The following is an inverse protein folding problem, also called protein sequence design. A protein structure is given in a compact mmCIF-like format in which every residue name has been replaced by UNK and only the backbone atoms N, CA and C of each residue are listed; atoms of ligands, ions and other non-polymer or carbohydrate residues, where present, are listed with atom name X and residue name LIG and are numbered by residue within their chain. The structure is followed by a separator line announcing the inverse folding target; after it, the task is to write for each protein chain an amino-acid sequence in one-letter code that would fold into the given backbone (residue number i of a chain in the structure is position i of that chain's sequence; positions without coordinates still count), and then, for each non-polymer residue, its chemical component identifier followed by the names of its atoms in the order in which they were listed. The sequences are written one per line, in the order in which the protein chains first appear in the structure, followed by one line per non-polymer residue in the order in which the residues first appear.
data_IF_551497711897
#
_entry.id   IF_551497711897
#
_cell.length_a   1.000
_cell.length_b   1.000
_cell.length_c   1.000
_cell.angle_alpha   90.00
_cell.angle_beta   90.00
_cell.angle_gamma   90.00
#
_symmetry.space_group_name_H-M   'P 1'
#
loop_
_entity.id
_entity.type
_entity.pdbx_description
1 polymer ?
#
# COMPACT_ATOMS: atom_id res chain seq x y z
N UNK A 1 24.77 -14.60 1.77
CA UNK A 1 24.44 -13.17 1.33
C UNK A 1 23.16 -13.68 1.00
N UNK A 2 21.49 -13.64 1.71
CA UNK A 2 20.35 -14.05 0.91
C UNK A 2 20.20 -13.06 0.29
N UNK A 3 19.59 -13.60 -1.24
CA UNK A 3 18.93 -12.80 -2.50
C UNK A 3 18.06 -12.12 -2.10
N UNK A 4 17.45 -10.62 -2.29
CA UNK A 4 16.16 -9.95 -1.77
C UNK A 4 15.40 -10.22 -2.92
N UNK A 5 14.29 -10.19 -2.93
CA UNK A 5 13.44 -9.91 -4.42
C UNK A 5 13.62 -9.02 -4.87
N UNK A 6 13.42 -9.38 -6.22
CA UNK A 6 13.20 -7.59 -7.08
C UNK A 6 11.85 -7.16 -6.72
N UNK A 7 12.54 -5.61 -6.74
CA UNK A 7 11.20 -5.05 -6.23
C UNK A 7 10.13 -4.53 -7.73
N UNK A 8 11.07 -4.92 -9.27
CA UNK A 8 10.13 -4.47 -10.17
C UNK A 8 9.81 -5.52 -10.53
N UNK A 9 8.43 -5.98 -10.74
CA UNK A 9 7.99 -7.02 -11.39
C UNK A 9 8.46 -7.21 -12.95
N UNK A 10 9.16 -8.25 -13.29
CA UNK A 10 9.81 -9.03 -14.31
C UNK A 10 8.83 -9.76 -14.66
N UNK A 11 7.32 -9.60 -14.39
CA UNK A 11 5.93 -10.64 -15.43
C UNK A 11 5.40 -9.95 -16.45
N UNK A 12 6.14 -10.68 -17.36
CA UNK A 12 5.44 -10.23 -18.56
C UNK A 12 6.02 -9.02 -19.49
N UNK A 13 6.75 -8.72 -20.79
CA UNK A 13 7.29 -8.00 -21.45
C UNK A 13 5.88 -7.37 -22.35
N UNK A 14 4.42 -7.04 -21.72
CA UNK A 14 3.82 -6.15 -22.30
C UNK A 14 3.78 -4.70 -21.00
N UNK A 15 4.66 -3.79 -21.72
CA UNK A 15 4.57 -2.42 -20.98
C UNK A 15 2.98 -2.47 -20.65
N UNK A 16 2.68 -2.45 -19.10
CA UNK A 16 1.04 -1.73 -18.89
C UNK A 16 0.91 -0.22 -19.21
N UNK A 17 0.64 0.06 -20.39
CA UNK A 17 0.51 1.39 -20.82
C UNK A 17 -0.37 2.72 -20.35
N UNK A 18 -0.70 1.83 -18.68
CA UNK A 18 -0.94 3.20 -17.85
C UNK A 18 -1.07 3.17 -17.02
N UNK A 19 0.21 2.31 -15.73
CA UNK A 19 0.20 2.45 -14.86
C UNK A 19 1.77 3.97 -14.43
N UNK A 20 1.28 4.58 -13.59
CA UNK A 20 2.36 5.46 -12.94
C UNK A 20 3.18 4.96 -11.94
N UNK A 21 4.04 4.35 -12.31
CA UNK A 21 4.97 4.04 -11.78
C UNK A 21 6.34 5.10 -11.34
N UNK A 22 7.13 4.93 -10.31
CA UNK A 22 7.99 5.91 -9.77
C UNK A 22 9.06 4.74 -9.26
N UNK A 23 10.58 4.98 -9.50
CA UNK A 23 11.92 4.44 -9.00
C UNK A 23 12.47 5.44 -8.10
N UNK A 24 12.72 4.82 -7.06
CA UNK A 24 13.68 5.52 -6.01
C UNK A 24 14.54 4.79 -5.63
N UNK A 25 16.18 5.30 -5.25
CA UNK A 25 17.25 4.84 -4.61
C UNK A 25 17.75 5.55 -3.28
N UNK A 26 18.39 4.72 -2.80
CA UNK A 26 19.31 5.84 -2.06
C UNK A 26 20.23 7.14 -2.45
N UNK A 27 20.72 6.80 -3.47
CA UNK A 27 21.90 7.64 -3.91
C UNK A 27 20.91 9.03 -4.91
N UNK A 28 19.42 8.60 -5.03
CA UNK A 28 18.67 9.86 -5.60
C UNK A 28 18.66 10.73 -4.33
N UNK A 29 19.43 12.02 -4.72
CA UNK A 29 18.94 13.01 -3.99
C UNK A 29 17.32 13.17 -2.98
N UNK A 30 17.35 13.34 -1.64
CA UNK A 30 16.00 13.15 -1.79
C UNK A 30 15.25 14.25 -2.64
N UNK A 31 14.19 13.69 -3.17
CA UNK A 31 13.27 14.26 -4.17
C UNK A 31 12.69 15.57 -4.02
N UNK A 32 13.18 16.44 -3.10
CA UNK A 32 13.17 17.67 -2.76
C UNK A 32 11.49 18.05 -3.75
N UNK A 33 11.91 17.84 -4.23
CA UNK A 33 10.72 18.52 -6.04
C UNK A 33 9.42 17.08 -5.56
N UNK A 34 8.42 17.78 -5.23
CA UNK A 34 7.06 16.91 -5.30
C UNK A 34 6.33 16.03 -6.61
N UNK A 35 6.57 15.07 -7.04
CA UNK A 35 6.24 14.33 -7.85
C UNK A 35 4.98 13.96 -8.23
N UNK A 36 4.05 14.08 -8.86
CA UNK A 36 2.88 14.71 -9.81
C UNK A 36 2.08 12.89 -10.26
N UNK A 37 1.00 13.19 -9.74
CA UNK A 37 0.30 11.90 -10.77
C UNK A 37 -1.48 12.19 -10.47
N UNK A 38 -1.89 11.24 -10.80
CA UNK A 38 -3.18 11.19 -11.03
C UNK A 38 -3.87 11.73 -9.84
N UNK A 39 -4.72 12.76 -9.86
CA UNK A 39 -5.56 13.09 -8.43
C UNK A 39 -6.43 11.59 -8.01
N UNK A 40 -6.22 11.50 -6.59
CA UNK A 40 -6.47 10.19 -6.46
C UNK A 40 -8.32 10.00 -6.37
N UNK A 41 -8.89 9.38 -6.08
CA UNK A 41 -10.52 8.85 -5.96
C UNK A 41 -10.26 7.57 -5.22
N UNK A 42 -11.97 7.72 -4.25
CA UNK A 42 -11.54 6.37 -3.70
C UNK A 42 -11.48 5.32 -4.18
N UNK A 43 -11.05 4.40 -3.79
CA UNK A 43 -10.55 2.91 -3.83
C UNK A 43 -9.63 3.11 -4.99
N UNK A 44 -8.74 3.50 -4.92
CA UNK A 44 -7.31 3.99 -6.01
C UNK A 44 -6.71 3.56 -5.21
N UNK A 45 -5.31 2.82 -5.44
CA UNK A 45 -4.27 1.76 -4.18
C UNK A 45 -2.58 2.23 -5.16
N UNK A 46 -2.19 2.36 -3.88
CA UNK A 46 -0.53 3.11 -4.11
C UNK A 46 0.10 1.34 -3.72
N UNK A 47 0.61 0.72 -4.10
CA UNK A 47 1.71 -0.43 -4.18
C UNK A 47 3.22 -0.17 -4.01
N UNK A 48 3.82 -0.16 -2.61
CA UNK A 48 5.13 -0.03 -2.67
C UNK A 48 5.49 -1.44 -2.22
N UNK A 49 6.84 -1.07 -3.30
CA UNK A 49 8.25 -2.64 -3.03
C UNK A 49 9.45 -1.88 -2.73
N UNK A 50 9.73 -2.30 -1.60
CA UNK A 50 11.11 -1.69 -1.25
C UNK A 50 11.83 -2.38 -1.04
N UNK A 51 12.85 -2.43 -0.37
CA UNK A 51 14.18 -3.16 -0.13
C UNK A 51 15.36 -2.28 0.36
N UNK A 52 16.18 -2.89 1.21
CA UNK A 52 17.47 -1.96 2.09
C UNK A 52 18.33 -3.14 2.30
N UNK A 53 19.21 -3.29 2.09
CA UNK A 53 20.69 -3.69 3.41
C UNK A 53 21.12 -3.65 4.84
N UNK A 54 21.20 -2.80 4.86
CA UNK A 54 21.28 -2.39 6.13
C UNK A 54 20.74 -0.88 6.26
N UNK A 55 20.44 -0.37 8.15
CA UNK A 55 20.00 0.70 8.21
C UNK A 55 20.87 0.93 9.33
N UNK A 56 20.80 2.35 9.74
CA UNK A 56 21.64 2.56 11.10
C UNK A 56 20.64 2.09 12.26
N UNK A 57 20.98 1.57 13.12
CA UNK A 57 20.42 0.79 14.46
C UNK A 57 21.50 1.22 15.60
N UNK A 58 20.67 1.71 16.73
CA UNK A 58 21.23 2.36 17.97
C UNK A 58 20.16 1.90 19.06
N UNK A 59 20.37 0.76 19.34
CA UNK A 59 19.40 0.80 20.82
C UNK A 59 18.85 1.61 21.27
N UNK A 60 19.63 2.63 21.56
CA UNK A 60 19.11 4.47 21.89
C UNK A 60 18.50 5.29 21.07
N UNK A 61 18.46 5.02 19.81
CA UNK A 61 17.87 6.17 18.34
C UNK A 61 18.01 4.49 17.84
N UNK A 62 16.33 3.99 17.94
CA UNK A 62 15.72 2.63 17.26
C UNK A 62 15.08 3.29 16.18
N UNK A 63 14.35 4.90 16.25
CA UNK A 63 13.37 5.58 15.46
C UNK A 63 14.37 6.83 14.53
N UNK A 64 15.85 6.38 14.54
CA UNK A 64 16.56 7.57 13.61
C UNK A 64 16.58 7.40 12.14
N UNK A 65 16.50 6.23 11.58
CA UNK A 65 16.51 5.92 10.55
C UNK A 65 14.93 5.73 10.59
N UNK A 66 14.49 6.33 8.91
CA UNK A 66 12.89 6.95 8.77
C UNK A 66 12.62 6.94 7.14
N UNK A 67 11.97 6.39 6.75
CA UNK A 67 11.77 6.31 5.19
C UNK A 67 10.13 6.51 5.08
N UNK A 68 9.95 7.75 4.72
CA UNK A 68 8.94 8.37 4.46
C UNK A 68 7.88 8.84 3.27
N UNK A 69 6.52 8.61 2.69
CA UNK A 69 6.31 9.28 1.38
C UNK A 69 4.83 9.84 2.35
N UNK A 70 4.81 11.20 2.09
CA UNK A 70 4.50 12.58 2.41
C UNK A 70 3.31 12.90 0.83
N UNK A 71 2.12 12.39 1.03
CA UNK A 71 0.91 12.70 0.20
C UNK A 71 0.30 13.94 -0.08
N UNK A 72 0.41 14.57 -0.80
CA UNK A 72 0.14 16.29 -0.73
C UNK A 72 -0.83 16.26 -1.58
N UNK A 73 -1.57 17.95 -1.37
CA UNK A 73 -2.17 18.43 -2.51
C UNK A 73 -2.00 19.12 -3.85
N UNK A 74 -2.42 19.87 -4.49
CA UNK A 74 -1.67 20.44 -5.98
C UNK A 74 -0.58 21.76 -5.07
N UNK A 75 -1.61 21.88 -4.09
CA UNK A 75 -0.39 23.28 -3.24
C UNK A 75 0.45 22.82 -2.66
N UNK A 76 1.15 21.39 -2.67
CA UNK A 76 1.98 20.72 -1.88
C UNK A 76 1.73 20.80 -0.27
N UNK A 77 0.62 21.18 0.40
CA UNK A 77 0.31 20.64 1.30
C UNK A 77 0.38 19.52 1.94
N UNK A 78 1.08 18.44 2.96
CA UNK A 78 0.53 17.33 3.66
C UNK A 78 -0.70 17.38 3.80
N UNK A 79 -1.52 15.46 3.19
CA UNK A 79 -2.79 15.71 3.71
C UNK A 79 -2.35 14.70 4.29
N UNK A 80 -1.27 13.17 3.89
CA UNK A 80 -1.36 11.93 4.61
C UNK A 80 0.29 11.56 4.25
N UNK A 81 0.86 11.12 5.38
CA UNK A 81 1.94 10.51 5.84
C UNK A 81 2.10 9.24 5.99
N UNK A 82 2.91 8.19 5.03
CA UNK A 82 3.36 6.89 5.49
C UNK A 82 4.62 6.66 5.79
N UNK A 83 4.53 6.55 7.09
CA UNK A 83 6.33 6.51 7.23
C UNK A 83 6.51 4.89 7.96
N UNK A 84 7.90 4.42 7.80
CA UNK A 84 8.43 3.22 8.09
C UNK A 84 9.54 3.46 9.27
N UNK A 85 9.82 2.15 10.15
CA UNK A 85 10.80 2.96 10.67
C UNK A 85 11.33 1.54 11.15
N UNK A 86 12.15 1.33 10.31
CA UNK A 86 13.19 -0.34 10.00
C UNK A 86 13.48 -0.59 11.12
N UNK A 87 14.01 0.07 11.88
CA UNK A 87 15.24 0.02 13.49
C UNK A 87 13.77 -0.47 15.00
N UNK A 88 12.38 0.31 14.29
CA UNK A 88 11.86 -0.14 15.50
C UNK A 88 10.70 -1.29 15.20
N UNK A 89 10.68 -1.80 14.31
CA UNK A 89 9.93 -2.73 13.47
C UNK A 89 8.36 -2.24 13.27
N UNK A 90 7.94 -1.07 12.98
CA UNK A 90 7.06 0.01 12.87
C UNK A 90 6.95 0.81 11.30
N UNK A 91 5.51 1.08 11.38
CA UNK A 91 5.15 1.80 10.34
C UNK A 91 3.73 2.84 10.86
N UNK A 92 3.83 4.27 10.26
CA UNK A 92 3.10 4.98 11.01
C UNK A 92 1.97 5.38 9.82
N UNK A 93 0.74 5.33 9.76
CA UNK A 93 -0.29 5.87 8.69
C UNK A 93 -0.64 7.97 9.92
N UNK A 94 -0.32 8.53 9.32
CA UNK A 94 -0.29 10.37 9.92
C UNK A 94 -1.07 11.10 9.41
N UNK A 95 -2.44 11.65 9.34
CA UNK A 95 -2.77 12.46 8.58
C UNK A 95 -2.80 13.77 9.15
N UNK A 96 -2.80 14.61 8.31
CA UNK A 96 -2.28 16.14 8.79
C UNK A 96 -3.22 16.70 10.09
N UNK A 97 -2.23 16.80 11.03
CA UNK A 97 -2.64 17.35 12.34
C UNK A 97 -3.22 16.47 12.96
N UNK A 98 -2.44 15.37 13.87
CA UNK A 98 -3.38 14.12 13.76
C UNK A 98 -2.50 13.20 14.48
N UNK A 99 -2.72 12.31 15.28
CA UNK A 99 -1.81 11.43 16.30
C UNK A 99 -1.94 10.43 14.69
N UNK A 100 -0.25 9.81 14.74
CA UNK A 100 0.04 8.81 14.45
C UNK A 100 -0.71 7.32 14.48
N UNK A 101 -1.37 7.00 13.68
CA UNK A 101 -1.74 5.44 13.95
C UNK A 101 -0.60 4.01 13.15
N UNK A 102 -0.16 3.32 14.41
CA UNK A 102 0.69 2.91 14.25
C UNK A 102 1.29 1.24 14.15
N UNK A 103 1.44 0.71 13.24
CA UNK A 103 1.54 -0.70 13.06
C UNK A 103 3.09 -1.43 13.37
N UNK A 104 2.93 -2.77 13.45
CA UNK A 104 4.25 -3.39 13.56
C UNK A 104 4.20 -4.66 12.59
N UNK A 105 5.53 -4.57 12.64
CA UNK A 105 5.81 -6.13 11.75
C UNK A 105 6.92 -7.07 12.37
N UNK A 106 6.86 -8.07 12.17
CA UNK A 106 8.07 -9.34 13.13
C UNK A 106 9.10 -9.08 13.17
N UNK A 107 10.04 -8.26 12.44
CA UNK A 107 11.62 -8.60 12.24
C UNK A 107 11.93 -6.91 11.97
N UNK A 108 13.50 -7.18 12.63
CA UNK A 108 13.89 -5.44 11.97
C UNK A 108 15.41 -6.10 11.55
N UNK A 109 15.19 -7.10 10.93
CA UNK A 109 16.34 -7.24 9.74
C UNK A 109 17.09 -5.97 9.17
N UNK A 110 18.37 -6.21 9.33
CA UNK A 110 19.15 -5.59 8.18
C UNK A 110 18.90 -5.80 6.58
N UNK A 111 18.70 -7.20 6.26
CA UNK A 111 18.72 -7.48 4.92
C UNK A 111 17.07 -7.39 4.88
N UNK A 112 16.20 -6.24 4.03
CA UNK A 112 14.77 -6.70 4.72
C UNK A 112 14.14 -6.04 2.55
N UNK A 113 13.19 -7.24 2.85
CA UNK A 113 12.18 -6.47 1.39
C UNK A 113 10.44 -6.00 1.93
N UNK A 114 10.39 -5.53 1.91
CA UNK A 114 8.92 -5.07 1.90
C UNK A 114 7.77 -4.78 1.06
N UNK A 115 6.29 -5.31 1.55
CA UNK A 115 5.57 -5.24 0.04
C UNK A 115 4.19 -4.46 1.01
N UNK A 116 4.27 -3.31 0.82
CA UNK A 116 2.97 -2.15 1.22
C UNK A 116 1.56 -2.01 0.08
N UNK A 117 0.92 -2.23 0.43
CA UNK A 117 -0.36 -1.70 -0.38
C UNK A 117 -1.81 -0.89 0.66
N UNK A 118 -1.53 0.36 0.45
CA UNK A 118 -2.23 1.44 0.77
C UNK A 118 -3.60 1.60 -0.28
N UNK A 119 -4.82 1.17 0.30
CA UNK A 119 -6.01 1.37 0.04
C UNK A 119 -6.99 2.54 0.42
N UNK A 120 -7.09 3.67 -0.81
CA UNK A 120 -7.61 5.02 -0.04
C UNK A 120 -9.16 5.03 -0.42
N UNK A 121 -9.85 4.37 0.92
CA UNK A 121 -11.42 4.26 0.64
C UNK A 121 -12.17 4.96 1.43
N UNK A 122 -13.00 5.49 0.98
CA UNK A 122 -14.36 6.04 1.65
C UNK A 122 -14.51 5.88 3.13
N UNK A 123 -13.88 4.61 3.60
CA UNK A 123 -14.11 3.93 5.06
C UNK A 123 -12.25 4.36 5.99
N UNK A 124 -11.59 4.97 4.79
CA UNK A 124 -10.06 4.80 5.76
C UNK A 124 -9.22 4.73 4.49
N UNK A 125 -8.30 5.08 4.90
CA UNK A 125 -6.19 4.87 3.84
C UNK A 125 -6.61 3.28 4.87
N UNK A 126 -6.27 2.48 4.51
CA UNK A 126 -6.02 0.68 4.48
C UNK A 126 -4.81 0.67 4.51
N UNK A 127 -3.94 0.44 5.22
CA UNK A 127 -2.62 -0.46 5.18
C UNK A 127 -2.28 -2.07 5.04
N UNK A 128 -1.70 -2.59 3.96
CA UNK A 128 -1.43 -3.80 3.91
C UNK A 128 -0.16 -4.19 4.30
N UNK A 129 0.36 -4.96 4.80
CA UNK A 129 1.90 -5.68 4.35
C UNK A 129 1.56 -6.74 4.77
N UNK A 130 2.60 -7.64 3.28
CA UNK A 130 2.48 -8.54 2.50
C UNK A 130 1.61 -9.19 2.72
N UNK A 131 0.42 -8.64 2.21
CA UNK A 131 -0.91 -9.09 1.98
C UNK A 131 -1.98 -9.28 3.10
N UNK A 132 -1.75 -8.47 4.34
CA UNK A 132 -1.89 -9.18 5.56
C UNK A 132 -2.41 -7.55 5.84
N UNK A 133 -3.72 -7.02 6.71
CA UNK A 133 -4.12 -5.86 6.94
C UNK A 133 -3.33 -5.54 7.89
N UNK A 134 -3.34 -4.53 8.20
CA UNK A 134 -2.62 -3.64 9.71
C UNK A 134 -3.17 -3.02 10.06
N UNK A 135 -2.80 -1.82 9.52
CA UNK A 135 -4.05 -0.39 10.38
C UNK A 135 -4.58 0.33 9.34
N UNK A 136 -5.17 1.27 10.12
CA UNK A 136 -6.14 2.14 9.34
C UNK A 136 -6.36 3.89 9.51
N UNK A 137 -6.28 4.57 8.67
CA UNK A 137 -6.45 6.15 9.56
C UNK A 137 -7.61 6.68 8.42
N UNK A 138 -8.23 7.33 9.28
CA UNK A 138 -9.73 7.95 9.38
C UNK A 138 -9.86 9.41 8.91
N UNK A 139 -8.75 9.76 9.65
CA UNK A 139 -9.21 11.36 10.18
C UNK A 139 -9.12 12.51 8.59
N UNK A 140 -8.43 11.67 7.33
CA UNK A 140 -7.88 12.59 6.39
C UNK A 140 -8.87 12.01 5.13
N UNK A 141 -9.77 11.26 5.54
CA UNK A 141 -10.56 10.54 4.33
C UNK A 141 -11.59 11.47 3.90
N UNK A 142 -11.93 12.67 3.86
CA UNK A 142 -12.61 13.21 3.25
C UNK A 142 -11.06 14.21 2.22
N UNK A 143 -10.57 14.27 2.37
CA UNK A 143 -9.17 15.09 1.60
C UNK A 143 -8.63 14.10 0.39
N UNK A 144 -8.71 12.93 0.79
CA UNK A 144 -7.93 11.95 0.21
C UNK A 144 -8.41 12.10 -1.57
N UNK A 145 -9.13 12.40 -2.05
CA UNK A 145 -9.48 13.03 -3.38
C UNK A 145 -8.69 14.16 -3.59
N UNK A 146 -8.34 15.17 -2.76
CA UNK A 146 -7.39 15.98 -2.90
C UNK A 146 -5.98 15.73 -3.19
N UNK A 147 -5.46 14.68 -3.15
CA UNK A 147 -4.30 13.83 -2.94
C UNK A 147 -3.55 13.64 -4.74
N UNK A 148 -2.49 14.51 -5.01
CA UNK A 148 -2.29 14.41 -6.47
C UNK A 148 -0.59 13.99 -6.49
N UNK A 149 -0.17 14.67 -5.59
CA UNK A 149 1.29 14.79 -5.31
C UNK A 149 1.88 14.03 -4.32
N UNK A 150 3.03 13.55 -4.48
CA UNK A 150 4.12 12.69 -3.15
C UNK A 150 5.37 13.42 -3.37
N UNK A 151 5.77 13.43 -2.10
CA UNK A 151 7.30 13.74 -1.77
C UNK A 151 7.78 12.19 -1.40
N UNK A 152 9.18 12.00 -1.31
CA UNK A 152 9.85 10.69 -0.95
C UNK A 152 11.40 11.54 -0.29
N UNK A 153 11.15 10.58 1.02
CA UNK A 153 12.37 11.43 1.35
C UNK A 153 13.18 9.71 2.68
N UNK A 154 14.43 8.97 2.61
CA UNK A 154 14.98 8.25 3.27
C UNK A 154 16.09 9.06 4.27
N UNK A 155 16.28 8.45 5.47
CA UNK A 155 17.12 8.48 6.22
C UNK A 155 17.79 7.43 6.70
N UNK A 156 19.10 7.40 6.80
CA UNK A 156 20.07 6.24 7.12
C UNK A 156 19.80 5.23 6.81
N UNK A 157 19.77 4.99 5.70
CA UNK A 157 19.53 3.46 4.91
C UNK A 157 20.91 2.92 4.00
N UNK A 158 21.13 2.21 3.60
CA UNK A 158 21.77 1.66 2.61
C UNK A 158 21.46 0.56 1.64
N UNK A 159 22.14 1.14 0.24
CA UNK A 159 21.01 0.64 -0.85
C UNK A 159 19.71 0.48 -0.70
N UNK A 160 18.89 1.50 0.05
CA UNK A 160 17.81 1.00 -0.69
C UNK A 160 17.37 1.70 -1.71
N UNK A 161 16.04 0.57 -2.44
CA UNK A 161 15.70 0.95 -3.54
C UNK A 161 13.87 0.70 -3.53
N UNK A 162 13.10 1.21 -3.71
CA UNK A 162 11.69 1.26 -3.81
C UNK A 162 11.58 1.69 -5.09
N UNK A 163 10.07 0.92 -5.39
CA UNK A 163 9.15 1.34 -6.60
C UNK A 163 7.47 1.41 -5.88
N UNK A 164 7.01 2.56 -6.30
CA UNK A 164 5.71 2.87 -6.07
C UNK A 164 5.16 2.80 -7.48
N UNK A 165 4.08 1.81 -7.23
CA UNK A 165 2.85 1.94 -8.45
C UNK A 165 1.47 2.56 -8.10
N UNK A 166 0.87 3.30 -9.17
CA UNK A 166 -0.21 3.61 -8.69
C UNK A 166 -1.63 2.74 -9.59
N UNK A 167 -2.64 2.44 -8.63
CA UNK A 167 -3.22 1.70 -9.92
C UNK A 167 -4.78 2.19 -9.32
N UNK A 168 -5.57 2.48 -10.75
CA UNK A 168 -6.65 3.13 -10.23
C UNK A 168 -7.65 2.58 -10.55
N UNK A 169 -8.77 3.01 -9.70
CA UNK A 169 -10.45 2.10 -9.29
C UNK A 169 -10.79 1.47 -10.72
N UNK A 170 -10.37 2.26 -12.04
CA UNK A 170 -11.02 1.48 -13.29
C UNK A 170 -10.55 -0.39 -13.16
N UNK A 171 -9.12 -0.73 -12.25
CA UNK A 171 -8.78 -1.76 -12.46
C UNK A 171 -9.81 -2.42 -11.11
N UNK A 172 -9.89 -1.94 -10.04
CA UNK A 172 -11.01 -2.35 -8.93
C UNK A 172 -12.42 -1.60 -8.93
N UNK A 173 -13.61 -1.76 -9.28
CA UNK A 173 -14.55 -1.38 -9.30
C UNK A 173 -14.64 -1.72 -7.73
N UNK A 174 -15.37 -0.47 -6.98
CA UNK A 174 -15.98 -0.60 -5.80
C UNK A 174 -17.46 -0.25 -5.57
N UNK A 175 -18.10 -1.13 -5.20
CA UNK A 175 -19.42 -1.85 -4.55
C UNK A 175 -19.53 -2.77 -5.24
N UNK A 176 -19.60 -3.19 -6.18
CA UNK A 176 -19.37 -4.38 -6.37
C UNK A 176 -18.36 -4.94 -7.19
N UNK A 177 -16.93 -6.07 -6.00
CA UNK A 177 -15.76 -6.24 -6.26
C UNK A 177 -15.82 -7.25 -7.84
N UNK A 178 -15.66 -6.73 -8.95
CA UNK A 178 -15.45 -7.99 -10.16
C UNK A 178 -14.05 -8.30 -10.68
N UNK A 179 -13.43 -9.05 -10.11
CA UNK A 179 -12.32 -9.87 -10.40
C UNK A 179 -11.63 -10.70 -11.23
N UNK A 180 -11.75 -10.35 -12.35
CA UNK A 180 -11.38 -11.40 -13.76
C UNK A 180 -10.32 -11.37 -13.55
N UNK A 181 -9.73 -12.81 -13.40
CA UNK A 181 -8.83 -13.88 -12.83
C UNK A 181 -8.79 -14.42 -13.99
N UNK A 182 -8.17 -15.45 -14.65
CA UNK A 182 -8.30 -17.15 -14.83
C UNK A 182 -8.02 -17.77 -13.75
N UNK A 183 -8.81 -18.20 -13.36
CA UNK A 183 -8.49 -19.51 -12.08
C UNK A 183 -7.91 -20.74 -12.61
N UNK A 184 -6.82 -21.19 -12.68
CA UNK A 184 -6.25 -22.82 -13.35
C UNK A 184 -7.42 -23.34 -12.62
N UNK A 185 -7.29 -25.10 -12.75
CA UNK A 185 -8.24 -26.04 -12.66
C UNK A 185 -7.68 -26.34 -11.04
N UNK A 186 -8.03 -26.71 -9.99
CA UNK A 186 -7.38 -27.11 -9.04
C UNK A 186 -6.92 -25.94 -8.07
N UNK A 187 -7.16 -24.73 -8.07
CA UNK A 187 -6.53 -23.56 -7.25
C UNK A 187 -7.67 -23.45 -6.36
N UNK A 188 -7.21 -23.09 -5.11
CA UNK A 188 -7.85 -22.79 -4.01
C UNK A 188 -8.21 -21.15 -4.22
N UNK A 189 -9.34 -20.49 -3.89
CA UNK A 189 -9.30 -18.86 -3.87
C UNK A 189 -9.80 -18.98 -2.55
N UNK A 190 -8.73 -18.12 -1.70
CA UNK A 190 -8.99 -18.02 -0.20
C UNK A 190 -9.52 -16.34 -0.28
N UNK A 191 -10.09 -16.10 0.61
CA UNK A 191 -10.72 -14.48 0.67
C UNK A 191 -10.59 -14.54 2.19
N UNK A 192 -9.99 -13.55 2.57
CA UNK A 192 -9.65 -12.86 3.61
C UNK A 192 -10.28 -11.38 3.95
N UNK A 193 -11.25 -11.68 5.11
CA UNK A 193 -12.13 -10.67 5.55
C UNK A 193 -11.81 -9.77 6.22
N UNK A 194 -11.69 -8.46 6.68
CA UNK A 194 -11.18 -7.66 7.83
C UNK A 194 -12.58 -6.88 8.10
N UNK A 195 -13.76 -7.02 8.91
CA UNK A 195 -14.51 -6.48 9.68
C UNK A 195 -14.43 -5.34 10.62
N UNK A 196 -14.62 -4.55 9.69
CA UNK A 196 -13.83 -3.04 10.95
C UNK A 196 -15.82 -2.23 11.27
N UNK A 197 -16.83 -3.10 10.43
CA UNK A 197 -18.50 -2.45 10.49
C UNK A 197 -19.24 -3.49 10.27
N UNK A 198 -20.06 -3.99 11.32
CA UNK A 198 -21.24 -4.77 10.85
C UNK A 198 -21.57 -4.24 9.27
N UNK A 199 -21.42 -5.78 8.59
CA UNK A 199 -21.66 -5.61 7.17
C UNK A 199 -21.92 -7.01 6.76
N UNK A 200 -22.59 -6.78 5.37
CA UNK A 200 -22.67 -8.26 4.54
C UNK A 200 -22.36 -8.41 3.92
N UNK A 201 -21.69 -9.28 3.40
CA UNK A 201 -20.85 -9.50 2.23
C UNK A 201 -21.03 -10.33 1.05
N UNK A 202 -21.08 -10.24 -0.18
CA UNK A 202 -21.89 -11.40 -0.67
C UNK A 202 -20.29 -11.29 -2.06
N UNK A 203 -19.76 -12.76 -2.00
CA UNK A 203 -19.11 -13.22 -3.12
C UNK A 203 -19.74 -14.17 -3.94
N UNK A 204 -19.77 -13.35 -5.30
CA UNK A 204 -20.18 -14.49 -6.41
C UNK A 204 -18.90 -14.84 -7.12
N UNK A 205 -18.71 -15.85 -7.38
CA UNK A 205 -17.86 -16.69 -8.25
C UNK A 205 -18.50 -16.71 -9.64
N UNK A 206 -18.47 -16.39 -10.69
CA UNK A 206 -19.16 -16.78 -12.05
C UNK A 206 -18.22 -16.96 -13.30
N UNK A 207 -18.75 -17.88 -14.09
CA UNK A 207 -18.20 -18.54 -15.32
C UNK A 207 -18.11 -17.12 -16.70
N UNK A 208 -17.35 -17.24 -17.60
CA UNK A 208 -17.16 -15.74 -18.70
C UNK A 208 -18.39 -15.03 -19.28
N UNK A 209 -19.34 -16.32 -19.14
CA UNK A 209 -20.69 -15.70 -19.43
C UNK A 209 -21.17 -15.20 -18.37
N UNK A 210 -21.26 -14.63 -17.03
CA UNK A 210 -21.52 -14.38 -16.04
C UNK A 210 -22.61 -15.43 -15.02
N UNK A 211 -22.64 -16.69 -15.78
CA UNK A 211 -23.51 -17.58 -14.66
C UNK A 211 -23.08 -17.27 -13.71
N UNK A 212 -23.58 -17.89 -12.53
CA UNK A 212 -22.92 -17.79 -11.15
C UNK A 212 -22.94 -19.22 -10.69
N UNK A 213 -21.50 -19.47 -10.52
CA UNK A 213 -21.24 -20.76 -10.22
C UNK A 213 -21.06 -21.18 -8.45
N UNK A 214 -20.71 -19.64 -7.73
CA UNK A 214 -20.96 -20.29 -6.18
C UNK A 214 -21.53 -18.95 -5.78
N UNK A 215 -21.81 -18.50 -4.75
CA UNK A 215 -22.42 -17.59 -3.89
C UNK A 215 -21.97 -17.34 -2.54
N UNK A 216 -21.56 -17.20 -1.85
CA UNK A 216 -21.05 -17.18 -0.22
C UNK A 216 -21.38 -15.52 0.19
N UNK A 217 -22.81 -15.77 1.07
CA UNK A 217 -23.00 -14.42 1.84
C UNK A 217 -22.43 -14.97 3.22
N UNK A 218 -21.30 -13.65 3.62
CA UNK A 218 -20.87 -13.42 5.05
C UNK A 218 -21.46 -12.33 5.73
N UNK A 219 -22.79 -12.77 6.46
CA UNK A 219 -23.35 -12.09 7.87
C UNK A 219 -22.36 -11.50 8.56
N UNK A 220 -21.98 -10.48 8.96
CA UNK A 220 -21.25 -10.22 10.27
C UNK A 220 -22.19 -8.93 11.08
N UNK A 221 -23.30 -9.03 10.68
CA UNK A 221 -24.53 -8.11 11.43
C UNK A 221 -24.50 -8.99 12.50
N UNK A 222 -25.52 -10.51 12.25
CA UNK A 222 -25.58 -11.25 13.40
C UNK A 222 -24.65 -12.07 14.06
N UNK A 223 -23.58 -11.96 14.23
CA UNK A 223 -22.36 -12.59 15.08
C UNK A 223 -22.19 -13.93 14.01
#
# INVERSE_FOLDING_TARGET
MKTLPSILNVEDGKIRDKMEQFYFTGNTPSLMDAQSFHRLKFNDSIIIRMKHTHYKYNLLFRRDCVITFAFLDEKESEIFGFIIIPGAAEFQLVCANQDPVIGTFSDNDYEKYYEFILIFSKLGIMLFYMDEFNIKATHCVNRITDISKFKHAVKETTNFEAVMEMRSENVRIPDDWHVVKHIPIDHKISIRYFPDVKSIITVRLTDRNGIVALTVTIDHKTG
#
